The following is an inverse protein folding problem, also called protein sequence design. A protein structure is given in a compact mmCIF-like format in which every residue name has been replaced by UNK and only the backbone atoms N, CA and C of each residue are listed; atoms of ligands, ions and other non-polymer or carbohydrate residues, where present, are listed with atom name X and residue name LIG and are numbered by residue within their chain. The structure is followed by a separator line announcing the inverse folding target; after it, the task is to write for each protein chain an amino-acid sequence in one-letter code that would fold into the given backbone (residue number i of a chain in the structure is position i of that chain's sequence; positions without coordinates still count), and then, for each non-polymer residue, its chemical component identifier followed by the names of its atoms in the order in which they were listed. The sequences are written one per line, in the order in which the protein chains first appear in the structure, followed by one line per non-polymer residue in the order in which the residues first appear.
data_IF_242144767170
#
_entry.id   IF_242144767170
#
_cell.length_a   1.000
_cell.length_b   1.000
_cell.length_c   1.000
_cell.angle_alpha   90.00
_cell.angle_beta   90.00
_cell.angle_gamma   90.00
#
_symmetry.space_group_name_H-M   'P 1'
#
loop_
_entity.id
_entity.type
_entity.pdbx_description
1 polymer ?
#
# COMPACT_ATOMS: atom_id res chain seq x y z
N UNK A 1 -25.85 -3.42 1.24
CA UNK A 1 -25.67 -4.18 0.03
C UNK A 1 -25.77 -5.49 -0.20
N UNK A 2 -25.77 -6.41 -1.05
CA UNK A 2 -26.49 -7.87 -0.96
C UNK A 2 -24.81 -8.49 -0.85
N UNK A 3 -24.39 -9.43 -0.33
CA UNK A 3 -23.26 -10.18 0.10
C UNK A 3 -22.28 -10.70 -1.68
N UNK A 4 -22.64 -11.18 -2.71
CA UNK A 4 -22.94 -11.20 -3.81
C UNK A 4 -22.29 -10.15 -4.46
N UNK A 5 -22.81 -9.00 -4.43
CA UNK A 5 -22.26 -7.23 -5.02
C UNK A 5 -20.38 -7.22 -4.53
N UNK A 6 -20.28 -7.85 -3.14
CA UNK A 6 -19.13 -8.05 -1.77
C UNK A 6 -18.66 -7.81 -2.99
N UNK A 7 -18.80 -9.65 -3.07
CA UNK A 7 -17.91 -11.26 -3.71
C UNK A 7 -16.93 -10.59 -5.06
N UNK A 8 -18.63 -9.97 -6.35
CA UNK A 8 -18.39 -9.51 -7.31
C UNK A 8 -16.87 -8.49 -7.57
N UNK A 9 -17.13 -7.07 -6.93
CA UNK A 9 -16.17 -6.07 -7.01
C UNK A 9 -15.30 -6.33 -6.09
N UNK A 10 -14.98 -6.97 -5.33
CA UNK A 10 -14.12 -7.62 -4.74
C UNK A 10 -13.20 -8.58 -5.96
N UNK A 11 -13.63 -9.23 -6.42
CA UNK A 11 -12.81 -10.13 -7.22
C UNK A 11 -12.29 -9.20 -8.70
N UNK A 12 -13.02 -8.55 -9.12
CA UNK A 12 -12.84 -7.55 -10.12
C UNK A 12 -11.40 -6.44 -9.79
N UNK A 13 -11.82 -6.05 -8.58
CA UNK A 13 -10.78 -4.96 -8.48
C UNK A 13 -9.53 -6.27 -7.97
N UNK A 14 -9.69 -7.20 -7.56
CA UNK A 14 -8.26 -7.91 -7.08
C UNK A 14 -7.60 -8.24 -8.25
N UNK A 15 -8.43 -8.66 -9.53
CA UNK A 15 -7.75 -8.90 -10.51
C UNK A 15 -7.18 -8.04 -11.24
N UNK A 16 -7.68 -6.59 -10.96
CA UNK A 16 -7.03 -5.08 -11.72
C UNK A 16 -5.98 -5.22 -10.98
N UNK A 17 -5.98 -4.99 -9.46
CA UNK A 17 -4.57 -4.66 -8.11
C UNK A 17 -3.40 -5.93 -8.98
N UNK A 18 -3.56 -7.42 -9.36
CA UNK A 18 -2.62 -8.39 -9.96
C UNK A 18 -2.37 -8.03 -10.68
N UNK A 19 -3.27 -7.37 -12.02
CA UNK A 19 -2.33 -6.84 -13.32
C UNK A 19 -1.79 -5.83 -13.43
N UNK A 20 -2.09 -4.83 -12.35
CA UNK A 20 -1.18 -3.61 -12.23
C UNK A 20 0.38 -3.60 -11.85
N UNK A 21 -0.18 -5.03 -10.91
CA UNK A 21 1.34 -5.67 -10.31
C UNK A 21 2.26 -6.83 -10.90
N UNK A 22 1.33 -7.10 -11.38
CA UNK A 22 2.76 -7.97 -12.75
C UNK A 22 3.24 -7.10 -13.74
N UNK A 23 2.58 -5.85 -14.30
CA UNK A 23 2.94 -4.44 -15.19
C UNK A 23 4.33 -4.24 -14.52
N UNK A 24 4.72 -4.56 -13.41
CA UNK A 24 5.79 -4.10 -12.86
C UNK A 24 6.74 -4.45 -13.33
N UNK A 25 7.21 -5.77 -13.99
CA UNK A 25 7.82 -6.41 -14.25
C UNK A 25 8.22 -6.14 -15.89
N UNK A 26 7.76 -4.81 -16.54
CA UNK A 26 7.73 -4.58 -17.75
C UNK A 26 8.24 -3.24 -17.46
N UNK A 27 7.46 -2.71 -16.83
CA UNK A 27 8.27 -1.04 -15.99
C UNK A 27 9.37 -0.66 -15.26
N UNK A 28 10.31 -0.44 -15.63
CA UNK A 28 11.19 -0.76 -14.47
C UNK A 28 10.97 0.64 -13.26
N UNK A 29 10.33 2.08 -14.22
CA UNK A 29 10.12 2.78 -13.10
C UNK A 29 8.68 2.85 -12.18
N UNK A 30 8.21 1.55 -12.68
CA UNK A 30 6.55 0.75 -12.17
C UNK A 30 6.87 0.69 -10.71
N UNK A 31 8.03 -0.06 -10.60
CA UNK A 31 8.24 -0.99 -9.21
C UNK A 31 8.01 -0.45 -8.03
N UNK A 32 7.64 1.04 -7.90
CA UNK A 32 7.49 1.83 -6.56
C UNK A 32 5.95 2.64 -7.14
N UNK A 33 6.14 3.09 -8.53
CA UNK A 33 4.52 3.37 -8.61
C UNK A 33 3.18 2.60 -9.00
N UNK A 34 3.30 1.31 -9.28
CA UNK A 34 2.29 0.22 -9.54
C UNK A 34 1.47 -0.13 -8.20
N UNK A 35 2.49 -0.77 -6.85
CA UNK A 35 1.94 -0.90 -5.71
C UNK A 35 1.41 0.06 -5.13
N UNK A 36 1.43 1.36 -5.40
CA UNK A 36 1.34 2.86 -4.70
C UNK A 36 -0.05 2.68 -5.41
N UNK A 37 -0.26 2.44 -6.48
CA UNK A 37 -1.88 2.53 -7.23
C UNK A 37 -2.14 1.71 -6.78
N UNK A 38 -1.82 0.57 -6.90
CA UNK A 38 -2.85 -0.83 -6.57
C UNK A 38 -3.60 -1.10 -4.77
N UNK A 39 -2.35 -0.44 -3.93
CA UNK A 39 -2.99 0.08 -2.68
C UNK A 39 -3.50 1.05 -2.79
N UNK A 40 -4.12 2.19 -3.53
CA UNK A 40 -5.20 3.32 -3.70
C UNK A 40 -6.28 2.70 -3.95
N UNK A 41 -6.14 1.78 -5.16
CA UNK A 41 -7.70 1.05 -5.22
C UNK A 41 -8.32 0.08 -4.32
N UNK A 42 -7.54 -0.66 -3.66
CA UNK A 42 -7.94 -1.40 -2.27
C UNK A 42 -8.18 -0.28 -1.21
N UNK A 43 -7.78 1.27 -0.91
CA UNK A 43 -8.53 2.22 0.07
C UNK A 43 -10.11 2.36 -0.53
N UNK A 44 -10.10 2.71 -1.85
CA UNK A 44 -11.28 2.66 -2.22
C UNK A 44 -12.51 1.81 -2.07
N UNK A 45 -11.66 0.51 -2.10
CA UNK A 45 -12.69 -0.62 -1.91
C UNK A 45 -13.30 -1.00 -0.24
N UNK A 46 -12.17 -0.56 0.47
CA UNK A 46 -12.56 -0.43 1.73
C UNK A 46 -13.62 0.83 2.44
N UNK A 47 -13.71 1.63 1.16
CA UNK A 47 -14.74 2.56 1.36
C UNK A 47 -16.36 1.97 0.94
N UNK A 48 -16.38 1.51 -0.02
CA UNK A 48 -17.35 0.71 -0.68
C UNK A 48 -17.82 -0.78 0.03
N UNK A 49 -16.89 -1.69 0.35
CA UNK A 49 -17.32 -2.87 1.00
C UNK A 49 -17.17 -2.86 2.66
N UNK A 50 -16.46 -2.12 3.12
CA UNK A 50 -16.03 -2.05 4.22
C UNK A 50 -14.44 -2.68 4.35
N UNK A 51 -13.70 -2.04 6.44
CA UNK A 51 -12.25 -2.97 6.49
C UNK A 51 -12.11 -3.90 6.24
N UNK A 52 -13.42 -5.12 6.54
CA UNK A 52 -13.06 -6.33 6.48
C UNK A 52 -12.76 -7.00 4.99
N UNK A 53 -13.48 -6.66 4.49
CA UNK A 53 -13.14 -7.11 2.75
C UNK A 53 -12.53 -6.66 2.26
N UNK A 54 -11.79 -5.35 2.68
CA UNK A 54 -10.63 -5.11 1.96
C UNK A 54 -9.27 -5.54 2.45
N UNK A 55 -9.49 -6.19 3.61
CA UNK A 55 -8.27 -7.10 3.82
C UNK A 55 -8.47 -8.38 3.32
N UNK A 56 -9.20 -8.77 3.19
CA UNK A 56 -9.13 -10.04 2.39
C UNK A 56 -8.96 -9.77 1.07
N UNK A 57 -8.98 -8.86 0.74
CA UNK A 57 -9.09 -8.95 -1.05
C UNK A 57 -7.31 -8.24 -0.89
N UNK A 58 -6.97 -7.25 -0.15
CA UNK A 58 -5.69 -7.42 -0.23
C UNK A 58 -4.59 -8.54 0.09
N UNK A 59 -4.92 -8.86 1.04
CA UNK A 59 -4.57 -10.36 1.90
C UNK A 59 -4.88 -11.89 0.01
N UNK A 60 -5.81 -11.78 -0.86
CA UNK A 60 -5.65 -12.59 -1.63
C UNK A 60 -4.16 -12.06 -2.53
N UNK A 61 -4.53 -10.47 -3.10
CA UNK A 61 -3.87 -9.86 -3.61
C UNK A 61 -2.10 -10.02 -3.84
N UNK A 62 -1.75 -9.87 -1.91
CA UNK A 62 -0.81 -10.51 -1.39
C UNK A 62 -0.27 -11.33 -1.47
N UNK A 63 -0.71 -12.32 -1.30
CA UNK A 63 -0.80 -13.79 -1.82
C UNK A 63 0.03 -13.83 -3.65
N UNK A 64 -1.03 -13.72 -4.15
CA UNK A 64 -0.67 -13.58 -5.78
C UNK A 64 0.40 -13.20 -5.96
N UNK A 65 1.05 -11.70 -5.81
CA UNK A 65 1.70 -10.83 -6.47
C UNK A 65 3.16 -11.67 -5.42
N UNK A 66 2.76 -12.30 -4.62
CA UNK A 66 4.40 -12.84 -3.86
C UNK A 66 4.64 -14.14 -5.18
N UNK A 67 3.64 -14.61 -5.17
CA UNK A 67 3.26 -16.24 -6.44
C UNK A 67 3.90 -16.02 -7.74
N UNK A 68 3.76 -14.45 -8.32
CA UNK A 68 3.05 -14.42 -9.73
C UNK A 68 3.60 -13.19 -10.29
N UNK A 69 4.80 -12.06 -9.69
CA UNK A 69 5.10 -11.09 -10.26
C UNK A 69 6.14 -11.66 -10.00
N UNK A 70 6.81 -11.22 -11.37
CA UNK A 70 8.31 -11.61 -11.28
C UNK A 70 9.19 -10.45 -10.55
N UNK A 71 8.71 -9.27 -10.42
CA UNK A 71 9.56 -8.33 -9.58
C UNK A 71 8.98 -8.54 -7.60
N UNK A 72 10.34 -9.03 -7.45
CA UNK A 72 9.86 -9.12 -5.82
C UNK A 72 10.46 -8.28 -5.17
N UNK A 73 10.73 -6.97 -5.69
CA UNK A 73 10.90 -5.89 -4.73
C UNK A 73 9.15 -5.35 -4.82
N UNK A 74 9.03 -4.89 -5.52
CA UNK A 74 7.33 -4.33 -5.77
C UNK A 74 6.52 -5.52 -5.47
N UNK A 75 6.26 -6.77 -5.03
CA UNK A 75 5.74 -7.45 -4.33
C UNK A 75 5.78 -7.80 -3.19
N UNK A 76 7.12 -7.19 -2.37
CA UNK A 76 7.25 -7.07 -1.06
C UNK A 76 6.62 -5.88 -0.55
N UNK A 77 6.59 -4.74 -1.31
CA UNK A 77 6.87 -3.38 -0.96
C UNK A 77 5.30 -3.22 -1.00
N UNK A 78 4.77 -3.93 -2.24
CA UNK A 78 2.83 -3.94 -1.82
C UNK A 78 2.33 -4.78 -0.64
N UNK A 79 3.19 -5.68 -0.76
CA UNK A 79 2.52 -6.56 0.72
C UNK A 79 3.13 -6.17 2.23
N UNK A 80 4.32 -5.78 1.96
CA UNK A 80 4.74 -4.87 3.64
C UNK A 80 4.43 -3.78 3.77
N UNK A 81 3.61 -2.82 2.72
CA UNK A 81 4.03 -1.43 3.37
C UNK A 81 2.13 -0.90 2.71
N UNK A 82 2.23 -0.88 0.87
CA UNK A 82 1.56 -0.41 0.22
C UNK A 82 0.23 -0.85 0.28
N UNK A 83 0.24 -1.98 -0.03
CA UNK A 83 -1.50 -2.68 0.19
C UNK A 83 -1.99 -2.20 0.94
N UNK A 84 -1.96 -2.65 2.37
CA UNK A 84 -2.39 -2.59 3.32
C UNK A 84 -2.54 -0.96 4.33
N UNK A 85 -1.21 -0.47 4.06
CA UNK A 85 -1.44 1.03 4.75
C UNK A 85 -2.48 1.81 4.47
N UNK A 86 -3.03 1.64 3.35
CA UNK A 86 -4.29 2.75 2.87
C UNK A 86 -5.39 2.42 3.89
N UNK A 87 -5.76 1.39 4.22
CA UNK A 87 -6.85 0.35 4.93
C UNK A 87 -6.50 0.87 6.56
N UNK A 88 -5.21 0.78 6.89
CA UNK A 88 -4.55 0.86 8.02
C UNK A 88 -4.93 2.00 8.66
N UNK A 89 -4.25 2.84 7.72
CA UNK A 89 -4.54 4.52 7.96
C UNK A 89 -6.11 4.98 8.17
N UNK A 90 -7.33 4.45 7.25
CA UNK A 90 -8.57 4.58 7.75
C UNK A 90 -8.67 4.30 9.17
N UNK A 91 -8.70 3.22 9.45
CA UNK A 91 -8.87 2.85 10.96
C UNK A 91 -7.84 3.71 12.36
N UNK A 92 -6.55 3.99 11.99
CA UNK A 92 -6.15 5.06 12.67
C UNK A 92 -6.91 6.32 12.84
N UNK A 93 -6.81 6.87 11.71
CA UNK A 93 -7.65 8.73 11.04
C UNK A 93 -9.07 8.44 12.16
N UNK A 94 -9.59 7.30 12.37
CA UNK A 94 -11.36 6.64 12.70
C UNK A 94 -10.78 6.72 14.57
N UNK A 95 -9.92 6.16 15.19
CA UNK A 95 -9.57 5.63 16.53
C UNK A 95 -8.71 6.66 17.32
N UNK A 96 -7.95 7.46 16.47
CA UNK A 96 -6.84 8.24 17.20
C UNK A 96 -7.85 9.54 16.81
N UNK A 97 -7.79 10.27 17.95
CA UNK A 97 -8.80 12.11 17.80
C UNK A 97 -7.31 12.87 17.95
N UNK A 98 -6.07 12.53 18.54
CA UNK A 98 -4.97 13.26 18.90
C UNK A 98 -4.29 13.63 17.37
N UNK A 99 -4.01 14.37 16.71
CA UNK A 99 -3.01 14.40 15.46
C UNK A 99 -1.63 13.71 15.64
N UNK A 100 -1.16 14.36 16.29
CA UNK A 100 0.19 13.89 17.10
C UNK A 100 0.64 12.73 17.12
N UNK A 101 -0.03 11.92 17.92
CA UNK A 101 0.10 10.78 18.48
C UNK A 101 -0.60 10.21 16.87
N UNK A 102 -1.70 10.30 16.49
CA UNK A 102 -1.78 9.36 15.42
C UNK A 102 -0.91 9.47 14.09
N UNK A 103 -0.34 10.73 14.16
CA UNK A 103 1.33 10.65 12.99
C UNK A 103 2.27 9.96 13.42
N UNK A 104 2.59 9.76 15.22
CA UNK A 104 3.71 9.03 15.40
C UNK A 104 3.26 7.66 15.32
N UNK A 105 2.24 7.29 15.20
CA UNK A 105 1.75 5.67 15.09
C UNK A 105 2.44 5.51 13.58
N UNK A 106 1.49 6.61 12.66
CA UNK A 106 2.11 6.30 12.13
C UNK A 106 3.53 6.14 11.11
N UNK A 107 4.37 6.43 11.44
CA UNK A 107 5.73 7.10 11.15
C UNK A 107 6.26 5.84 11.83
N UNK A 108 5.86 5.37 13.21
CA UNK A 108 6.93 3.95 13.56
C UNK A 108 6.22 2.69 12.63
N UNK A 109 4.96 2.77 12.16
CA UNK A 109 4.72 1.66 11.49
C UNK A 109 5.10 1.48 9.72
N UNK A 110 5.93 2.54 9.58
CA UNK A 110 6.04 2.81 8.31
C UNK A 110 7.70 2.05 8.61
N UNK A 111 8.97 2.90 9.89
CA UNK A 111 9.61 2.62 9.98
C UNK A 111 9.73 0.84 10.24
N UNK A 112 9.06 0.39 10.96
CA UNK A 112 8.88 -1.25 11.48
C UNK A 112 8.78 -1.55 10.23
N UNK A 113 8.09 -1.27 9.33
CA UNK A 113 7.62 -2.21 8.07
C UNK A 113 8.88 -1.89 7.03
N UNK A 114 9.62 -0.58 6.63
CA UNK A 114 11.25 -0.42 6.20
C UNK A 114 12.35 -0.96 6.89
N UNK A 115 12.53 -1.27 8.48
CA UNK A 115 13.30 -2.37 8.85
C UNK A 115 13.46 -3.64 8.53
N UNK A 116 11.98 -4.10 8.63
CA UNK A 116 11.16 -5.20 8.50
C UNK A 116 11.85 -5.48 7.16
N UNK A 117 11.82 -4.99 6.09
CA UNK A 117 11.80 -5.19 4.55
C UNK A 117 13.00 -5.36 4.31
N UNK A 118 13.87 -4.52 5.33
CA UNK A 118 15.31 -4.41 5.04
C UNK A 118 15.72 -5.70 5.16
N UNK A 119 15.27 -6.13 6.52
CA UNK A 119 16.09 -7.47 7.17
C UNK A 119 15.77 -8.64 6.26
N UNK A 120 14.25 -8.75 5.49
CA UNK A 120 13.90 -9.94 4.92
C UNK A 120 14.41 -9.58 3.48
N UNK A 121 14.48 -8.50 2.70
CA UNK A 121 15.62 -8.66 1.60
C UNK A 121 16.55 -9.23 1.46
N UNK A 122 17.46 -8.58 3.24
CA UNK A 122 19.08 -9.30 3.11
C UNK A 122 18.97 -10.46 3.51
N UNK A 123 18.57 -11.09 4.01
CA UNK A 123 18.18 -12.39 4.86
C UNK A 123 17.65 -14.05 4.03
N UNK A 124 16.35 -13.08 3.12
CA UNK A 124 15.62 -14.04 2.56
C UNK A 124 15.87 -14.19 1.11
N UNK A 125 16.06 -12.94 0.83
CA UNK A 125 16.49 -12.44 -1.07
C UNK A 125 18.18 -12.87 -0.96
N UNK A 126 18.68 -12.92 0.06
CA UNK A 126 20.51 -12.89 0.24
C UNK A 126 21.06 -11.70 -0.46
N UNK A 127 20.61 -10.45 -0.86
CA UNK A 127 21.31 -9.25 -1.52
C UNK A 127 22.85 -8.93 -0.37
N UNK A 128 23.32 -9.14 -1.49
CA UNK A 128 24.51 -8.92 -0.86
C UNK A 128 25.08 -7.50 -0.01
N UNK A 129 25.55 -7.85 1.55
CA UNK A 129 25.57 -6.74 2.34
C UNK A 129 26.73 -5.98 2.12
N UNK A 130 27.69 -6.11 0.69
CA UNK A 130 28.78 -4.75 0.37
C UNK A 130 28.36 -3.92 -0.31
N UNK A 131 27.14 -4.07 -0.85
CA UNK A 131 26.63 -3.14 -1.47
C UNK A 131 25.88 -1.98 -1.04
N UNK A 132 25.46 -2.10 0.12
CA UNK A 132 25.13 -1.44 1.25
C UNK A 132 26.07 -0.36 1.36
N UNK A 133 27.16 -0.12 1.44
CA UNK A 133 28.06 1.23 1.67
C UNK A 133 28.71 1.62 0.25
N UNK A 134 28.11 2.97 0.02
CA UNK A 134 29.14 3.71 -0.91
C UNK A 134 29.99 5.09 0.04
N UNK A 135 31.36 5.03 -0.08
CA UNK A 135 32.37 6.05 0.52
C UNK A 135 32.05 6.00 1.85
N UNK A 136 31.55 5.13 2.93
CA UNK A 136 31.55 4.96 3.88
C UNK A 136 30.17 5.17 4.52
N UNK A 137 29.20 5.96 3.89
CA UNK A 137 27.35 5.95 4.03
C UNK A 137 26.96 4.62 3.92
N UNK A 138 26.71 4.53 4.91
CA UNK A 138 25.83 3.21 5.47
C UNK A 138 24.31 3.48 4.27
N UNK A 139 24.05 3.24 2.72
CA UNK A 139 23.02 3.44 2.48
C UNK A 139 21.40 3.34 3.08
N UNK A 140 21.38 2.21 3.74
CA UNK A 140 20.07 1.82 4.18
C UNK A 140 19.63 3.06 5.19
N UNK A 141 20.21 3.80 5.92
CA UNK A 141 19.97 4.80 7.16
C UNK A 141 19.29 6.09 5.54
N UNK A 142 20.33 6.55 4.57
CA UNK A 142 19.86 7.30 3.03
C UNK A 142 18.62 6.68 3.06
N UNK A 143 18.08 5.82 2.67
CA UNK A 143 16.81 5.42 2.41
C UNK A 143 15.94 5.18 2.80
N UNK A 144 15.98 5.15 4.51
CA UNK A 144 15.04 5.49 5.31
C UNK A 144 14.78 6.81 5.31
N UNK A 145 16.09 7.91 5.55
CA UNK A 145 15.34 9.16 5.69
C UNK A 145 14.74 9.50 4.04
N UNK A 146 15.26 9.06 3.19
CA UNK A 146 14.65 9.54 2.17
C UNK A 146 12.84 8.52 2.21
N UNK A 147 12.82 7.08 2.36
CA UNK A 147 11.78 6.72 2.85
C UNK A 147 10.44 7.56 3.65
N UNK A 148 11.70 8.29 4.98
CA UNK A 148 10.48 9.00 5.51
C UNK A 148 9.44 9.84 5.21
N UNK A 149 10.82 10.69 3.90
CA UNK A 149 10.16 11.66 3.44
C UNK A 149 9.04 11.30 2.44
N UNK A 150 9.00 10.82 1.60
CA UNK A 150 8.20 9.83 0.68
C UNK A 150 7.04 9.64 1.17
N UNK A 151 6.99 8.86 2.41
CA UNK A 151 6.00 8.37 3.18
C UNK A 151 4.96 9.79 3.60
N UNK A 152 6.11 10.50 4.07
CA UNK A 152 5.24 12.06 4.17
C UNK A 152 4.41 12.50 3.29
N UNK A 153 4.55 12.31 2.26
CA UNK A 153 3.93 12.36 0.68
C UNK A 153 3.09 11.88 0.38
N UNK A 154 3.19 10.66 0.38
CA UNK A 154 2.57 9.57 0.65
C UNK A 154 0.98 9.89 1.20
N UNK A 155 1.46 9.81 2.55
CA UNK A 155 0.44 10.71 3.64
C UNK A 155 -0.85 11.67 3.39
N UNK A 156 -0.06 12.79 2.61
CA UNK A 156 -0.59 13.87 2.03
C UNK A 156 -1.85 13.29 0.91
N UNK A 157 -0.93 12.85 0.40
CA UNK A 157 -1.36 12.12 -0.97
C UNK A 157 -2.98 11.33 -0.58
N UNK A 158 -2.84 10.14 0.12
CA UNK A 158 -3.99 9.37 0.48
C UNK A 158 -4.80 10.30 1.38
N UNK A 159 -5.01 11.14 1.88
CA UNK A 159 -5.44 12.25 2.70
C UNK A 159 -6.40 12.48 1.70
N UNK A 160 -5.36 13.35 0.85
CA UNK A 160 -6.85 14.45 -0.92
C UNK A 160 -7.21 13.66 -1.40
N UNK A 161 -7.00 12.52 -1.59
CA UNK A 161 -7.93 11.33 -2.54
C UNK A 161 -8.81 11.04 -1.76
N UNK A 162 -8.66 10.93 -0.61
CA UNK A 162 -10.25 10.56 0.03
C UNK A 162 -10.74 11.75 0.26
N UNK A 163 -11.16 12.85 0.17
CA UNK A 163 -11.14 14.28 -0.17
C UNK A 163 -12.01 14.04 -1.20
N UNK A 164 -11.34 14.20 -1.97
CA UNK A 164 -11.57 13.75 -3.25
C UNK A 164 -12.94 12.79 -3.92
N UNK A 165 -12.57 11.71 -3.35
CA UNK A 165 -13.22 10.67 -3.61
C UNK A 165 -14.56 10.65 -2.94
N UNK A 166 -14.69 11.21 -1.56
CA UNK A 166 -15.88 11.44 -1.04
C UNK A 166 -16.65 12.17 -1.22
N UNK A 167 -16.10 13.60 -1.59
CA UNK A 167 -16.86 14.99 -1.53
C UNK A 167 -17.33 14.82 -3.14
N UNK A 168 -16.60 14.42 -4.18
CA UNK A 168 -16.85 14.41 -5.56
C UNK A 168 -17.18 13.09 -6.38
N UNK A 169 -16.38 12.34 -6.05
CA UNK A 169 -17.06 11.20 -6.59
C UNK A 169 -18.00 10.00 -6.05
N UNK A 170 -18.10 10.23 -5.23
CA UNK A 170 -19.42 9.14 -4.27
C UNK A 170 -20.77 9.79 -4.69
N UNK A 171 -20.84 11.11 -4.12
CA UNK A 171 -22.18 11.84 -4.59
C UNK A 171 -22.45 11.89 -6.00
N UNK A 172 -21.88 11.69 -6.81
CA UNK A 172 -21.91 11.81 -8.88
C UNK A 172 -22.14 10.23 -8.64
N UNK A 173 -21.55 9.30 -8.57
CA UNK A 173 -21.79 7.36 -9.05
C UNK A 173 -22.72 7.31 -8.89
N UNK A 174 -23.24 7.17 -6.98
CA UNK A 174 -24.16 6.51 -6.30
C UNK A 174 -25.15 7.00 -5.59
N UNK A 175 -25.57 8.34 -6.13
CA UNK A 175 -27.07 8.92 -6.04
C UNK A 175 -28.00 7.92 -7.10
N UNK A 176 -27.98 7.24 -7.54
CA UNK A 176 -29.10 6.14 -7.56
C UNK A 176 -29.06 5.17 -7.53
N UNK A 177 -28.08 4.65 -6.13
CA UNK A 177 -28.38 3.41 -5.54
C UNK A 177 -28.64 2.91 -3.91
N UNK A 178 -29.48 4.53 -3.76
CA UNK A 178 -30.04 4.43 -2.19
C UNK A 178 -31.79 3.59 -2.39
#
# INVERSE_FOLDING_TARGET
MKSTFKIALGGVMAAFCIVLMLLTAIVPIGSFALPCIAGLILLMVSYEVGISWAILIYAAVAIMSLLFVADKEAALLFTMFLGYYPILKEFLDKKIRNKALNYIVKFAVFNVCAVSGFFIGVYLLGIPKEGFEINGIYLPWLFLVIGEVAFFIYEICLSRIRVIYLTGFRDRIFHRIK
#
